data_IF_098050097902
#
_entry.id   IF_098050097902
#
_cell.length_a   1.000
_cell.length_b   1.000
_cell.length_c   1.000
_cell.angle_alpha   90.00
_cell.angle_beta   90.00
_cell.angle_gamma   90.00
#
_symmetry.space_group_name_H-M   'P 1'
#
loop_
_entity.id
_entity.type
_entity.pdbx_description
1 polymer ?
#
# COMPACT_ATOMS: atom_id res chain seq x y z
N UNK A 1 14.80 -5.84 -9.72
CA UNK A 1 14.76 -7.16 -9.56
C UNK A 1 15.23 -7.73 -9.35
N UNK A 2 14.94 -8.69 -8.11
CA UNK A 2 15.52 -9.06 -7.21
C UNK A 2 15.23 -10.76 -7.60
N UNK A 3 16.91 -11.47 -7.70
CA UNK A 3 16.74 -12.58 -7.86
C UNK A 3 17.79 -13.09 -6.62
N UNK A 4 17.24 -14.60 -5.99
CA UNK A 4 18.93 -15.03 -4.80
C UNK A 4 20.01 -15.23 -5.65
N UNK A 5 21.14 -14.49 -5.20
CA UNK A 5 22.49 -14.54 -6.10
C UNK A 5 22.84 -15.99 -6.12
N UNK A 6 23.51 -16.71 -7.23
CA UNK A 6 23.93 -18.25 -7.14
C UNK A 6 24.42 -18.65 -5.98
N UNK A 7 25.28 -18.00 -5.89
CA UNK A 7 26.38 -17.95 -5.01
C UNK A 7 25.33 -17.69 -3.54
N UNK A 8 24.24 -17.76 -3.32
CA UNK A 8 23.77 -17.69 -1.78
C UNK A 8 23.18 -18.79 -1.48
N UNK A 9 23.74 -19.47 -0.64
CA UNK A 9 23.36 -20.79 -0.12
C UNK A 9 22.12 -20.69 1.26
N UNK A 10 20.88 -20.79 0.94
CA UNK A 10 19.93 -21.43 1.77
C UNK A 10 20.12 -21.96 2.64
N UNK A 11 20.72 -21.31 3.82
CA UNK A 11 21.37 -22.16 5.34
C UNK A 11 20.04 -23.07 5.60
N UNK A 12 18.66 -22.25 6.02
CA UNK A 12 17.47 -22.92 6.47
C UNK A 12 16.54 -22.06 5.80
N UNK A 13 15.25 -22.53 5.66
CA UNK A 13 13.69 -22.23 5.51
C UNK A 13 13.20 -22.32 6.58
N UNK A 14 12.25 -21.32 6.75
CA UNK A 14 10.65 -21.78 7.83
C UNK A 14 9.79 -21.01 7.49
N UNK A 15 8.44 -21.42 8.05
CA UNK A 15 8.05 -20.84 7.51
C UNK A 15 7.43 -20.27 8.75
N UNK A 16 7.44 -18.89 8.99
CA UNK A 16 7.00 -18.28 10.21
C UNK A 16 5.12 -18.11 10.45
N UNK A 17 4.66 -18.75 10.60
CA UNK A 17 3.31 -18.56 11.31
C UNK A 17 2.81 -16.94 11.79
N UNK A 18 3.71 -16.73 13.13
CA UNK A 18 3.39 -15.07 13.50
C UNK A 18 4.93 -14.28 13.55
N UNK A 19 4.40 -13.28 13.64
CA UNK A 19 5.64 -12.36 13.75
C UNK A 19 6.54 -12.54 15.02
N UNK A 20 6.22 -13.33 16.27
CA UNK A 20 7.17 -13.69 17.09
C UNK A 20 8.07 -14.93 16.38
N UNK A 21 7.41 -15.74 15.48
CA UNK A 21 8.20 -16.50 14.90
C UNK A 21 9.54 -15.95 14.34
N UNK A 22 9.25 -15.07 13.83
CA UNK A 22 10.48 -14.08 13.05
C UNK A 22 11.41 -13.49 14.14
N UNK A 23 10.86 -12.70 14.88
CA UNK A 23 11.56 -12.25 16.55
C UNK A 23 12.60 -13.17 16.77
N UNK A 24 11.58 -14.37 17.23
CA UNK A 24 12.93 -15.49 17.76
C UNK A 24 13.92 -16.55 16.98
N UNK A 25 13.75 -16.43 15.25
CA UNK A 25 14.64 -16.36 14.27
C UNK A 25 15.31 -15.31 14.34
N UNK A 26 15.34 -14.02 14.47
CA UNK A 26 16.18 -13.13 14.20
C UNK A 26 16.97 -13.10 15.95
N UNK A 27 16.59 -13.49 16.93
CA UNK A 27 17.61 -13.30 18.30
C UNK A 27 18.90 -14.34 18.07
N UNK A 28 18.38 -15.40 17.47
CA UNK A 28 18.90 -16.76 17.44
C UNK A 28 20.30 -16.52 15.97
N UNK A 29 20.32 -15.93 15.05
CA UNK A 29 20.89 -15.59 14.26
C UNK A 29 22.31 -14.64 14.66
N UNK A 30 23.59 -14.97 14.12
CA UNK A 30 24.23 -13.90 13.92
C UNK A 30 24.11 -12.43 13.79
N UNK A 31 24.67 -11.27 14.33
CA UNK A 31 24.35 -10.40 14.10
C UNK A 31 24.96 -9.90 12.20
N UNK A 32 24.45 -8.94 11.53
CA UNK A 32 24.38 -9.20 10.04
C UNK A 32 24.25 -10.36 9.22
N UNK A 33 23.81 -11.22 9.70
CA UNK A 33 22.93 -12.52 8.67
C UNK A 33 22.18 -11.71 7.89
N UNK A 34 21.86 -12.62 6.41
CA UNK A 34 21.00 -11.69 5.42
C UNK A 34 19.77 -12.50 6.22
N UNK A 35 18.53 -12.01 6.30
CA UNK A 35 17.52 -12.55 5.98
C UNK A 35 16.55 -11.95 5.02
N UNK A 36 15.91 -12.85 4.09
CA UNK A 36 14.98 -12.61 3.20
C UNK A 36 13.33 -12.82 3.65
N UNK A 37 12.45 -12.02 3.63
CA UNK A 37 11.14 -12.50 4.22
C UNK A 37 9.97 -12.92 2.69
N UNK A 38 9.64 -13.31 3.03
CA UNK A 38 8.29 -13.26 1.98
C UNK A 38 6.62 -13.06 2.78
N UNK A 39 6.43 -12.21 2.58
CA UNK A 39 5.04 -11.59 2.37
C UNK A 39 4.20 -12.68 1.20
N UNK A 40 3.46 -13.50 2.36
CA UNK A 40 2.52 -13.90 0.92
C UNK A 40 1.19 -13.63 1.29
N UNK A 41 0.42 -12.92 -0.08
CA UNK A 41 -0.16 -12.44 -0.50
C UNK A 41 -1.99 -13.52 -0.96
N UNK A 42 -2.89 -13.52 -0.93
CA UNK A 42 -3.81 -14.62 -1.36
C UNK A 42 -3.73 -14.20 -3.07
N UNK A 43 -4.03 -12.94 -3.61
CA UNK A 43 -4.01 -12.61 -4.95
C UNK A 43 -2.91 -11.72 -4.58
N UNK A 44 -2.33 -11.11 -6.26
CA UNK A 44 -1.80 -9.88 -6.67
C UNK A 44 -2.54 -8.97 -7.27
N UNK A 45 -3.04 -7.64 -6.23
CA UNK A 45 -4.48 -7.01 -6.30
C UNK A 45 -3.56 -5.97 -7.15
N UNK A 46 -4.06 -4.98 -7.66
CA UNK A 46 -4.02 -3.88 -8.35
C UNK A 46 -3.29 -2.78 -7.71
N UNK A 47 -1.89 -1.85 -8.40
CA UNK A 47 -1.25 -1.50 -7.04
C UNK A 47 -0.22 -2.04 -6.25
N UNK A 48 -0.54 -3.59 -6.30
CA UNK A 48 0.43 -4.42 -5.41
C UNK A 48 2.54 -3.82 -5.93
N UNK A 49 2.64 -3.46 -6.71
CA UNK A 49 3.80 -2.86 -7.22
C UNK A 49 4.66 -1.65 -6.79
N UNK A 50 3.03 -0.52 -6.92
CA UNK A 50 3.08 1.02 -6.64
C UNK A 50 3.40 0.71 -4.89
N UNK A 51 2.82 -0.49 -3.95
CA UNK A 51 2.64 -0.70 -2.55
C UNK A 51 4.44 -1.25 -2.00
N UNK A 52 4.70 -1.84 -3.44
CA UNK A 52 6.26 -2.55 -2.91
C UNK A 52 6.96 -1.38 -2.57
N UNK A 53 6.84 -0.34 -4.03
CA UNK A 53 7.48 1.05 -4.06
C UNK A 53 7.78 1.79 -3.19
N UNK A 54 6.44 2.07 -3.04
CA UNK A 54 5.82 2.93 -1.70
C UNK A 54 6.38 1.95 0.24
N UNK A 55 6.45 1.00 0.58
CA UNK A 55 7.21 0.28 1.15
C UNK A 55 9.25 0.42 0.92
N UNK A 56 9.11 -0.04 -0.33
CA UNK A 56 11.10 0.58 -0.33
C UNK A 56 10.82 1.60 0.16
N UNK A 57 10.50 2.72 -0.11
CA UNK A 57 10.70 4.28 -0.15
C UNK A 57 10.32 5.04 1.36
N UNK A 58 9.73 4.25 2.23
CA UNK A 58 9.55 3.97 3.62
C UNK A 58 10.42 3.85 4.52
N UNK A 59 10.86 2.55 3.75
CA UNK A 59 12.21 1.87 4.78
C UNK A 59 13.08 2.44 4.30
N UNK A 60 13.47 2.77 3.35
CA UNK A 60 14.56 3.52 2.90
C UNK A 60 15.02 5.20 3.60
N UNK A 61 13.61 5.48 3.84
CA UNK A 61 13.83 7.21 4.82
C UNK A 61 13.82 7.22 6.20
N UNK A 62 13.40 5.79 6.70
CA UNK A 62 13.57 5.52 8.11
C UNK A 62 14.91 5.32 8.77
N UNK A 63 15.45 4.64 7.14
CA UNK A 63 17.30 3.68 7.73
C UNK A 63 18.12 4.12 7.42
N UNK A 64 18.26 6.05 7.19
CA UNK A 64 19.61 6.79 7.31
C UNK A 64 20.01 6.57 9.00
N UNK A 65 19.11 6.23 9.93
CA UNK A 65 19.68 5.65 11.07
C UNK A 65 20.83 4.42 11.25
N UNK A 66 21.63 4.74 12.26
CA UNK A 66 22.15 3.28 12.07
C UNK A 66 21.21 1.82 12.70
N UNK A 67 21.87 0.84 11.88
CA UNK A 67 21.14 0.02 12.81
C UNK A 67 20.10 -1.33 11.68
N UNK A 68 19.40 -0.80 10.98
CA UNK A 68 18.87 -1.59 9.83
C UNK A 68 19.82 -1.59 8.74
N UNK A 69 20.31 -2.37 7.91
CA UNK A 69 21.08 -2.13 6.43
C UNK A 69 20.18 -3.31 5.40
N UNK A 70 20.30 -2.77 3.87
CA UNK A 70 19.69 -3.94 3.11
C UNK A 70 20.86 -4.73 2.47
N UNK A 71 20.43 -5.72 1.94
CA UNK A 71 21.95 -6.06 1.36
C UNK A 71 22.93 -5.58 0.84
N UNK A 72 23.58 -5.93 0.97
CA UNK A 72 25.24 -5.08 0.21
C UNK A 72 24.93 -5.59 -1.19
N UNK A 73 24.58 -6.23 -1.74
CA UNK A 73 24.33 -6.57 -3.22
C UNK A 73 23.27 -5.43 -4.11
N UNK A 74 22.10 -5.49 -2.99
CA UNK A 74 20.70 -4.63 -3.41
C UNK A 74 20.93 -3.30 -2.54
N UNK A 75 22.15 -2.17 -2.44
CA UNK A 75 21.66 -1.09 -1.39
C UNK A 75 20.86 -0.20 -1.60
N UNK A 76 20.34 -0.50 -2.29
CA UNK A 76 18.84 0.66 -2.76
C UNK A 76 17.45 -0.20 -2.86
N UNK A 77 17.44 -1.66 -2.04
CA UNK A 77 16.33 -1.81 -2.33
C UNK A 77 16.13 -3.25 -0.68
N UNK A 78 15.22 -2.77 0.13
CA UNK A 78 14.63 -3.28 1.06
C UNK A 78 13.42 -4.43 0.71
N UNK A 79 12.55 -3.87 -0.07
CA UNK A 79 11.26 -4.26 -0.87
C UNK A 79 10.95 -5.03 -2.14
N UNK A 80 10.64 -6.03 -2.87
CA UNK A 80 10.72 -5.84 -4.40
C UNK A 80 9.79 -7.11 -3.96
N UNK A 81 9.05 -7.24 -5.42
CA UNK A 81 7.55 -7.75 -5.65
C UNK A 81 8.57 -9.08 -6.05
N UNK A 82 7.76 -9.89 -6.21
CA UNK A 82 8.04 -11.07 -6.91
C UNK A 82 8.49 -11.35 -8.27
N UNK A 83 9.15 -11.49 -8.89
CA UNK A 83 9.01 -11.64 -10.33
C UNK A 83 8.63 -12.23 -11.44
N UNK A 84 8.02 -13.33 -10.69
CA UNK A 84 7.62 -14.73 -11.85
C UNK A 84 5.89 -14.27 -11.32
N UNK A 85 5.55 -13.13 -10.66
CA UNK A 85 4.45 -12.50 -11.27
C UNK A 85 3.52 -13.53 -9.81
N UNK A 86 4.33 -13.62 -8.54
CA UNK A 86 3.24 -14.39 -7.35
C UNK A 86 2.92 -13.23 -6.47
N UNK A 87 2.07 -13.39 -5.69
CA UNK A 87 1.52 -12.84 -5.03
C UNK A 87 2.17 -12.31 -3.44
N UNK A 88 3.89 -11.89 -3.36
CA UNK A 88 4.50 -12.16 -2.18
C UNK A 88 5.93 -10.98 -2.78
N UNK A 89 5.77 -10.12 -1.68
CA UNK A 89 6.58 -9.04 -1.46
C UNK A 89 7.80 -9.54 -0.81
N UNK A 90 8.67 -9.56 -1.24
CA UNK A 90 10.13 -10.13 -0.73
C UNK A 90 10.99 -8.78 -0.15
N UNK A 91 11.02 -9.20 1.23
CA UNK A 91 12.00 -8.26 2.26
C UNK A 91 13.29 -9.05 2.50
N UNK A 92 14.49 -8.30 2.02
CA UNK A 92 15.67 -8.64 1.78
C UNK A 92 16.35 -7.48 2.69
N UNK A 93 16.59 -7.77 4.45
CA UNK A 93 17.56 -6.73 5.10
C UNK A 93 18.63 -7.56 6.11
N UNK A 94 19.47 -6.86 6.58
CA UNK A 94 20.71 -7.75 7.79
C UNK A 94 19.87 -7.93 8.81
N UNK A 95 19.46 -8.73 9.82
CA UNK A 95 19.40 -9.12 10.92
C UNK A 95 19.81 -8.33 12.00
N UNK A 96 18.66 -8.04 12.72
CA UNK A 96 18.87 -6.70 12.96
C UNK A 96 17.94 -6.68 14.37
N UNK A 97 17.74 -7.78 15.29
CA UNK A 97 16.58 -8.27 16.35
C UNK A 97 15.78 -7.06 16.61
N UNK A 98 16.49 -5.85 17.15
CA UNK A 98 15.51 -4.24 16.91
C UNK A 98 14.44 -3.70 16.11
N UNK A 99 14.61 -4.02 14.81
CA UNK A 99 13.87 -3.31 13.97
C UNK A 99 12.91 -4.29 13.17
N UNK A 100 12.66 -5.69 13.42
CA UNK A 100 11.29 -6.38 13.48
C UNK A 100 9.81 -5.84 13.57
N UNK A 101 10.12 -5.35 14.34
CA UNK A 101 8.32 -4.32 14.52
C UNK A 101 8.33 -3.21 14.30
N UNK A 102 9.51 -2.63 13.68
CA UNK A 102 9.13 -1.46 12.82
C UNK A 102 8.90 -1.73 11.47
N UNK A 103 9.88 -2.49 11.00
CA UNK A 103 9.67 -3.18 9.57
C UNK A 103 8.01 -3.56 9.10
N UNK A 104 7.42 -4.19 10.36
CA UNK A 104 5.92 -5.00 10.35
C UNK A 104 4.94 -3.80 10.55
N UNK A 105 5.16 -2.85 11.13
CA UNK A 105 4.47 -1.36 11.14
C UNK A 105 4.58 -0.67 10.03
N UNK A 106 5.69 -0.19 9.50
CA UNK A 106 5.62 0.21 8.22
C UNK A 106 5.37 -0.52 7.21
N UNK A 107 5.14 -2.28 6.61
CA UNK A 107 4.81 -2.87 5.78
C UNK A 107 3.13 -3.13 5.96
N UNK A 108 3.12 -3.33 7.79
CA UNK A 108 1.49 -2.98 7.79
C UNK A 108 0.79 -2.15 7.77
N UNK A 109 1.32 -0.78 7.48
CA UNK A 109 0.71 0.13 7.20
C UNK A 109 0.91 0.53 5.43
N UNK A 110 1.38 -0.03 4.70
CA UNK A 110 1.53 0.16 3.36
C UNK A 110 0.71 -0.42 2.79
N UNK A 111 0.56 -1.90 3.44
CA UNK A 111 -0.30 -3.15 2.55
C UNK A 111 -1.31 -3.35 2.92
N UNK A 112 -2.18 -2.46 4.44
CA UNK A 112 -3.08 -2.74 5.18
C UNK A 112 -3.91 -1.62 4.77
N UNK A 113 -3.66 -0.57 5.11
CA UNK A 113 -3.86 0.71 4.92
C UNK A 113 -5.05 0.80 3.44
N UNK A 114 -4.49 0.38 2.72
CA UNK A 114 -5.24 0.07 1.05
C UNK A 114 -6.66 -0.67 1.20
N UNK A 115 -6.47 -1.85 1.94
CA UNK A 115 -7.47 -2.79 2.65
C UNK A 115 -8.58 -2.05 3.44
N UNK A 116 -7.59 -1.25 4.24
CA UNK A 116 -8.92 -0.35 5.46
C UNK A 116 -9.39 0.89 4.85
N UNK A 117 -8.83 1.44 3.51
CA UNK A 117 -9.81 2.47 3.20
C UNK A 117 -10.54 1.88 2.63
N UNK A 118 -10.85 0.42 1.54
CA UNK A 118 -11.45 -0.19 0.70
C UNK A 118 -12.80 -0.73 1.59
N UNK A 119 -12.71 -0.98 3.33
CA UNK A 119 -13.56 -1.81 3.69
C UNK A 119 -14.40 -0.63 4.28
N UNK A 120 -14.54 -0.07 4.51
CA UNK A 120 -15.89 1.18 4.76
C UNK A 120 -16.82 1.72 3.75
N UNK A 121 -16.41 1.21 2.37
CA UNK A 121 -16.98 1.54 1.00
C UNK A 121 -17.36 0.41 1.12
N UNK A 122 -16.94 -1.32 1.07
CA UNK A 122 -17.78 -2.32 0.86
C UNK A 122 -18.87 -2.57 1.90
N UNK A 123 -18.27 -2.18 3.19
CA UNK A 123 -19.08 -1.94 4.32
C UNK A 123 -20.41 -1.48 4.06
N UNK A 124 -20.39 -0.16 3.54
CA UNK A 124 -21.68 0.98 3.36
C UNK A 124 -22.22 0.15 2.35
N UNK A 125 -21.68 -0.42 1.35
CA UNK A 125 -22.20 -1.44 0.01
C UNK A 125 -23.25 -2.95 0.52
N UNK A 126 -22.72 -3.17 1.37
CA UNK A 126 -23.01 -4.34 2.26
C UNK A 126 -24.12 -4.06 3.08
N UNK A 127 -24.47 -2.91 3.59
CA UNK A 127 -25.60 -2.45 4.96
C UNK A 127 -26.40 -1.99 4.35
N UNK A 128 -25.79 -1.39 2.90
CA UNK A 128 -26.92 -0.26 2.21
C UNK A 128 -27.05 -0.62 0.64
N UNK A 129 -27.50 -1.81 -0.38
CA UNK A 129 -27.41 -1.80 -1.83
C UNK A 129 -27.66 -1.09 -2.41
N UNK A 130 -26.80 -0.49 -3.05
CA UNK A 130 -27.74 0.77 -3.97
C UNK A 130 -27.10 2.03 -3.02
N UNK A 131 -26.84 2.37 -1.85
CA UNK A 131 -26.33 3.82 -0.92
C UNK A 131 -25.68 4.12 -2.30
N UNK A 132 -24.55 3.99 -2.84
CA UNK A 132 -23.61 4.28 -3.52
C UNK A 132 -23.99 4.99 -4.98
N UNK A 133 -25.32 4.38 -5.78
CA UNK A 133 -25.89 4.87 -6.73
C UNK A 133 -26.78 6.48 -6.48
N UNK A 134 -27.29 6.12 -5.30
CA UNK A 134 -28.28 6.65 -4.81
C UNK A 134 -28.14 8.10 -4.18
N UNK A 135 -26.07 7.84 -3.67
CA UNK A 135 -25.46 9.85 -3.63
C UNK A 135 -25.30 10.16 -4.92
N UNK A 136 -24.53 9.07 -5.94
CA UNK A 136 -24.14 9.67 -7.32
C UNK A 136 -25.67 9.92 -8.05
N UNK A 137 -26.47 9.48 -7.72
CA UNK A 137 -27.86 10.14 -8.36
C UNK A 137 -28.00 11.76 -7.20
N UNK A 138 -28.06 11.47 -6.20
CA UNK A 138 -28.32 12.67 -5.90
C UNK A 138 -27.12 13.88 -5.79
N UNK A 139 -26.27 13.25 -6.10
CA UNK A 139 -24.89 14.61 -6.47
C UNK A 139 -25.35 15.11 -7.57
N UNK A 140 -25.29 13.84 -8.94
CA UNK A 140 -25.67 14.62 -10.08
C UNK A 140 -26.72 15.64 -10.34
N UNK A 141 -28.07 15.43 -9.48
CA UNK A 141 -29.43 15.98 -9.67
C UNK A 141 -29.25 17.47 -8.80
N UNK A 142 -27.84 17.45 -7.74
CA UNK A 142 -27.26 19.01 -7.61
C UNK A 142 -26.84 19.60 -8.21
N UNK A 143 -25.89 19.00 -9.27
CA UNK A 143 -25.24 19.38 -10.09
C UNK A 143 -25.92 20.29 -10.85
N UNK A 144 -26.94 19.59 -11.22
CA UNK A 144 -27.87 20.07 -12.59
C UNK A 144 -28.86 20.93 -12.40
N UNK A 145 -29.03 21.40 -11.06
CA UNK A 145 -30.20 22.32 -10.14
C UNK A 145 -29.12 23.20 -9.80
N UNK A 146 -27.97 23.03 -9.61
CA UNK A 146 -27.31 24.34 -9.38
C UNK A 146 -26.89 24.86 -10.96
N UNK A 147 -26.79 24.27 -12.15
CA UNK A 147 -26.55 24.75 -13.39
C UNK A 147 -28.00 25.25 -13.94
N UNK A 148 -28.82 24.77 -13.87
CA UNK A 148 -29.67 25.41 -13.91
C UNK A 148 -30.18 26.89 -13.44
N UNK A 149 -30.15 26.49 -11.77
CA UNK A 149 -29.91 28.00 -10.64
C UNK A 149 -29.35 29.09 -11.66
N UNK A 150 -28.27 28.53 -11.85
CA UNK A 150 -27.51 29.94 -12.79
C UNK A 150 -27.13 30.29 -14.15
N UNK A 151 -28.02 29.53 -14.56
CA UNK A 151 -28.01 29.17 -16.60
C UNK A 151 -29.56 30.03 -16.74
N UNK A 152 -30.52 30.05 -15.68
CA UNK A 152 -31.92 30.79 -15.72
C UNK A 152 -31.99 32.21 -15.32
N UNK A 153 -31.18 32.29 -14.85
CA UNK A 153 -31.39 33.96 -14.35
C UNK A 153 -30.22 34.88 -15.82
N UNK A 154 -29.54 34.34 -16.24
CA UNK A 154 -28.38 34.53 -17.90
C UNK A 154 -29.38 34.48 -19.08
N UNK A 155 -30.66 34.09 -18.76
CA UNK A 155 -31.82 33.77 -19.88
C UNK A 155 -32.35 34.74 -20.07
N UNK A 156 -32.95 35.28 -18.42
CA UNK A 156 -34.36 36.06 -18.97
C UNK A 156 -34.19 37.33 -19.64
N UNK A 157 -34.74 38.19 -20.52
CA UNK A 157 -34.87 39.16 -21.89
C UNK A 157 -34.31 40.52 -20.78
N UNK A 158 -33.36 41.31 -21.09
CA UNK A 158 -33.30 42.53 -20.78
C UNK A 158 -34.74 43.42 -21.34
N UNK A 159 -34.97 43.65 -20.00
CA UNK A 159 -36.39 44.47 -20.22
C UNK A 159 -35.97 45.35 -21.22
N UNK A 160 -37.04 45.08 -22.53
CA UNK A 160 -37.20 46.94 -23.63
C UNK A 160 -37.50 47.73 -22.39
N UNK A 161 -36.78 48.61 -22.43
CA UNK A 161 -37.26 49.93 -22.51
C UNK A 161 -37.86 50.27 -23.61
N UNK A 162 -39.11 50.36 -23.49
CA UNK A 162 -40.38 50.94 -24.25
C UNK A 162 -39.84 52.79 -24.23
N UNK A 163 -39.23 52.91 -25.22
CA UNK A 163 -39.26 54.42 -24.78
C UNK A 163 -40.58 54.73 -25.31
N UNK A 164 -41.11 56.10 -24.89
CA UNK A 164 -42.26 57.15 -25.20
C UNK A 164 -41.96 58.56 -25.00
#
# INVERSE_FOLDING_TARGET
MFRLPPNLGVAQQYTAVSPSDVTALEESLPANSRLLVGLVFSERYEGFEEDCLRANDRLFRLFQEPGLSPWPEYPQQFVTPDEDGEPIAWIHYQSSPAWWTILLVILGGVFLLPIIGVLPVWIIDFMFPGFTETIGTIGMLVVIGGLMFFLLPMLKPVKEEVAK
#
